data_IF_168236040670
#
_entry.id   IF_168236040670
#
_cell.length_a   1.000
_cell.length_b   1.000
_cell.length_c   1.000
_cell.angle_alpha   90.00
_cell.angle_beta   90.00
_cell.angle_gamma   90.00
#
_symmetry.space_group_name_H-M   'P 1'
#
loop_
_entity.id
_entity.type
_entity.pdbx_description
1 polymer ?
#
# COMPACT_ATOMS: atom_id res chain seq x y z
N UNK A 1 14.13 21.95 7.37
CA UNK A 1 13.75 22.08 8.71
C UNK A 1 14.73 22.61 9.84
N UNK A 2 14.52 23.05 9.91
CA UNK A 2 15.41 23.66 11.28
C UNK A 2 15.39 22.36 12.49
N UNK A 3 15.93 21.48 13.41
CA UNK A 3 15.90 21.04 14.37
C UNK A 3 15.02 21.68 15.44
N UNK A 4 14.85 20.54 16.36
CA UNK A 4 14.41 21.10 17.95
C UNK A 4 15.61 21.67 18.95
N UNK A 5 16.50 21.48 18.53
CA UNK A 5 17.15 21.61 19.07
C UNK A 5 17.76 22.98 19.06
N UNK A 6 17.88 23.47 17.04
CA UNK A 6 18.47 24.49 16.84
C UNK A 6 17.26 26.05 16.73
N UNK A 7 16.12 25.45 16.84
CA UNK A 7 15.30 26.36 17.76
C UNK A 7 15.37 27.00 19.06
N UNK A 8 16.37 25.83 19.98
CA UNK A 8 16.44 26.52 21.20
C UNK A 8 18.05 27.28 21.39
N UNK A 9 18.27 26.86 20.16
CA UNK A 9 20.01 27.42 20.35
C UNK A 9 19.69 28.89 19.55
N UNK A 10 18.73 29.10 18.97
CA UNK A 10 18.34 30.72 17.97
C UNK A 10 18.11 31.31 19.22
N UNK A 11 17.08 30.84 20.12
CA UNK A 11 16.29 31.71 21.24
C UNK A 11 17.45 32.06 22.44
N UNK A 12 18.24 30.96 22.93
CA UNK A 12 19.55 30.89 23.23
C UNK A 12 20.57 32.35 23.17
N UNK A 13 20.69 31.97 21.76
CA UNK A 13 21.80 33.15 21.52
C UNK A 13 21.52 34.52 21.28
N UNK A 14 19.97 34.59 21.00
CA UNK A 14 19.35 35.74 20.86
C UNK A 14 19.23 36.32 22.32
N UNK A 15 18.97 35.49 23.43
CA UNK A 15 19.10 35.85 24.72
C UNK A 15 20.54 36.66 25.23
N UNK A 16 21.71 36.05 24.89
CA UNK A 16 22.54 36.65 25.01
C UNK A 16 23.39 37.96 24.27
N UNK A 17 22.07 38.58 23.44
CA UNK A 17 22.26 39.49 22.26
C UNK A 17 23.25 39.35 21.39
N UNK A 18 23.58 38.54 20.78
CA UNK A 18 23.70 38.03 19.42
C UNK A 18 22.78 38.80 18.18
N UNK A 19 23.82 38.89 17.30
CA UNK A 19 23.09 39.56 16.34
C UNK A 19 22.51 38.38 15.25
N UNK A 20 21.36 38.98 14.43
CA UNK A 20 20.40 37.67 13.71
C UNK A 20 21.29 37.88 12.68
N UNK A 21 22.55 38.10 12.01
CA UNK A 21 22.81 37.41 11.20
C UNK A 21 23.97 36.30 11.53
N UNK A 22 24.49 36.83 12.47
CA UNK A 22 25.82 36.02 13.13
C UNK A 22 24.55 34.42 13.64
N UNK A 23 23.44 34.66 14.18
CA UNK A 23 22.77 33.72 14.69
C UNK A 23 23.05 32.55 13.20
N UNK A 24 22.56 33.47 12.27
CA UNK A 24 22.17 32.72 11.06
C UNK A 24 23.00 32.01 10.37
N UNK A 25 24.36 32.68 10.33
CA UNK A 25 25.85 31.98 10.07
C UNK A 25 26.04 30.85 10.69
N UNK A 26 25.89 31.10 12.06
CA UNK A 26 26.26 30.15 12.80
C UNK A 26 25.35 28.58 12.61
N UNK A 27 24.07 28.80 12.67
CA UNK A 27 23.34 27.72 12.20
C UNK A 27 22.85 27.27 11.06
N UNK A 28 23.77 27.96 10.14
CA UNK A 28 23.24 27.34 8.08
C UNK A 28 22.04 27.81 7.87
N UNK A 29 21.33 29.11 8.50
CA UNK A 29 19.66 29.11 7.81
C UNK A 29 19.78 30.63 7.68
N UNK A 30 18.72 31.22 6.60
CA UNK A 30 18.44 32.53 6.85
C UNK A 30 17.93 33.31 7.16
N UNK A 31 18.55 34.61 7.79
CA UNK A 31 18.03 35.86 8.81
C UNK A 31 16.19 35.71 9.60
N UNK A 32 15.40 35.45 7.60
CA UNK A 32 14.10 35.39 7.33
C UNK A 32 13.93 34.44 8.43
N UNK A 33 14.63 33.38 8.60
CA UNK A 33 14.17 32.15 9.26
C UNK A 33 14.37 32.28 11.02
N UNK A 34 15.44 32.90 11.57
CA UNK A 34 16.09 33.67 12.70
C UNK A 34 15.10 34.41 13.40
N UNK A 35 14.22 35.48 12.14
CA UNK A 35 13.16 36.37 12.90
C UNK A 35 11.53 35.54 12.91
N UNK A 36 11.85 34.58 12.21
CA UNK A 36 10.31 34.06 12.12
C UNK A 36 10.32 33.09 13.62
N UNK A 37 11.68 32.22 13.85
CA UNK A 37 11.54 31.18 14.78
C UNK A 37 11.82 31.95 16.18
N UNK A 38 12.31 33.39 16.42
CA UNK A 38 11.97 33.96 17.55
C UNK A 38 10.71 34.72 17.66
N UNK A 39 10.13 34.63 16.67
CA UNK A 39 8.38 35.00 17.10
C UNK A 39 7.86 34.07 17.39
N UNK A 40 8.01 32.62 17.23
CA UNK A 40 7.15 31.33 18.04
C UNK A 40 7.62 31.14 19.16
N UNK A 41 6.72 30.92 20.07
CA UNK A 41 7.07 30.67 21.58
C UNK A 41 7.78 29.15 21.70
N UNK A 42 6.86 28.53 20.57
CA UNK A 42 7.83 26.98 20.58
C UNK A 42 8.05 26.51 18.80
N UNK A 43 8.80 25.52 18.69
CA UNK A 43 9.46 24.90 18.07
C UNK A 43 7.94 24.20 17.17
N UNK A 44 8.01 25.04 15.91
CA UNK A 44 7.00 24.24 14.93
C UNK A 44 6.73 22.87 14.93
N UNK A 45 6.04 22.61 15.20
CA UNK A 45 5.50 20.84 15.09
C UNK A 45 5.61 20.35 13.51
N UNK A 46 5.93 19.56 13.06
CA UNK A 46 6.03 18.92 11.98
C UNK A 46 4.23 18.23 11.55
N UNK A 47 3.47 19.30 11.10
CA UNK A 47 2.21 18.69 10.77
C UNK A 47 2.56 17.04 10.07
N UNK A 48 1.88 16.23 10.64
CA UNK A 48 1.80 14.85 10.20
C UNK A 48 0.69 14.88 9.24
N UNK A 49 1.00 14.50 8.14
CA UNK A 49 0.34 13.96 7.28
C UNK A 49 -1.08 12.83 7.45
N UNK A 50 -1.59 13.17 7.23
CA UNK A 50 -2.60 11.71 7.01
C UNK A 50 -2.95 11.05 5.96
N UNK A 51 -1.95 10.83 5.86
CA UNK A 51 -1.95 9.45 4.41
C UNK A 51 -3.46 8.91 4.24
N UNK A 52 -3.70 8.54 5.12
CA UNK A 52 -4.95 7.31 5.04
C UNK A 52 -6.59 8.01 4.93
N UNK A 53 -6.74 9.19 4.98
CA UNK A 53 -8.44 10.07 5.38
C UNK A 53 -8.70 9.22 4.28
N UNK A 54 -8.90 9.04 2.92
CA UNK A 54 -9.56 9.12 1.96
C UNK A 54 -9.39 7.43 1.46
N UNK A 55 -8.54 6.09 2.37
CA UNK A 55 -8.90 5.01 2.18
C UNK A 55 -9.20 4.40 3.61
N UNK A 56 -9.94 5.53 4.51
CA UNK A 56 -10.33 4.77 5.68
C UNK A 56 -11.65 4.10 5.10
N UNK A 57 -12.75 5.03 4.75
CA UNK A 57 -13.98 4.19 4.52
C UNK A 57 -14.10 3.17 3.48
N UNK A 58 -12.92 2.66 3.33
CA UNK A 58 -12.89 0.99 2.59
C UNK A 58 -11.88 -0.05 2.82
N UNK A 59 -11.31 0.47 4.46
CA UNK A 59 -10.43 -0.16 5.39
C UNK A 59 -10.82 -2.17 5.52
N UNK A 60 -12.74 -1.57 5.81
CA UNK A 60 -13.37 -2.57 6.09
C UNK A 60 -12.93 -4.17 5.12
N UNK A 61 -13.47 -3.28 4.02
CA UNK A 61 -13.86 -4.01 2.48
C UNK A 61 -12.38 -4.51 2.43
N UNK A 62 -11.46 -3.76 2.17
CA UNK A 62 -10.35 -4.30 1.85
C UNK A 62 -9.13 -5.64 3.01
N UNK A 63 -9.97 -5.57 3.92
CA UNK A 63 -9.48 -6.84 4.85
C UNK A 63 -10.63 -7.58 4.74
N UNK A 64 -11.25 -7.51 4.55
CA UNK A 64 -12.13 -9.09 3.88
C UNK A 64 -11.67 -9.81 2.71
N UNK A 65 -11.05 -8.87 1.72
CA UNK A 65 -10.42 -9.54 0.42
C UNK A 65 -9.30 -10.45 0.93
N UNK A 66 -8.40 -10.51 1.76
CA UNK A 66 -7.29 -11.11 2.15
C UNK A 66 -7.69 -12.52 3.05
N UNK A 67 -9.19 -12.71 3.49
CA UNK A 67 -9.54 -13.58 4.23
C UNK A 67 -10.41 -14.48 2.91
N UNK A 68 -11.09 -14.45 1.90
CA UNK A 68 -11.47 -14.74 0.71
C UNK A 68 -10.53 -14.97 -0.14
N UNK A 69 -8.88 -15.08 0.12
CA UNK A 69 -7.69 -15.78 -0.18
C UNK A 69 -7.29 -14.20 -1.87
N UNK A 70 -8.01 -13.32 -1.56
CA UNK A 70 -7.75 -12.09 -3.18
C UNK A 70 -6.87 -11.41 -2.33
N UNK A 71 -5.36 -11.37 -2.68
CA UNK A 71 -4.26 -10.82 -2.69
C UNK A 71 -3.86 -9.84 -3.56
N UNK A 72 -4.80 -9.83 -4.93
CA UNK A 72 -3.91 -9.26 -5.87
C UNK A 72 -4.73 -7.75 -5.48
N UNK A 73 -3.42 -6.87 -5.39
CA UNK A 73 -4.02 -5.37 -4.86
C UNK A 73 -4.84 -4.76 -6.04
N UNK A 74 -4.50 -4.89 -7.10
CA UNK A 74 -4.92 -4.80 -8.79
C UNK A 74 -6.18 -4.70 -8.92
N UNK A 75 -6.79 -6.02 -8.11
CA UNK A 75 -8.38 -6.41 -8.44
C UNK A 75 -8.94 -5.48 -7.01
N UNK A 76 -8.59 -5.47 -5.74
CA UNK A 76 -9.10 -4.85 -4.78
C UNK A 76 -8.77 -3.39 -5.26
N UNK A 77 -7.72 -2.94 -5.97
CA UNK A 77 -8.03 -1.28 -6.18
C UNK A 77 -9.20 -1.27 -7.50
N UNK A 78 -9.29 -1.98 -8.11
CA UNK A 78 -10.32 -1.73 -9.45
C UNK A 78 -11.72 -1.52 -8.93
N UNK A 79 -11.89 -2.75 -7.54
CA UNK A 79 -13.68 -2.92 -6.82
C UNK A 79 -13.49 -1.56 -6.04
N UNK A 80 -12.22 -1.23 -5.84
CA UNK A 80 -12.78 0.20 -4.54
C UNK A 80 -12.85 1.36 -5.19
N UNK A 81 -12.22 1.17 -6.40
CA UNK A 81 -12.45 2.61 -7.62
C UNK A 81 -13.81 2.10 -7.95
N UNK A 82 -14.30 1.61 -8.05
CA UNK A 82 -15.49 1.23 -9.04
C UNK A 82 -16.76 1.67 -7.49
N UNK A 83 -16.38 1.47 -6.17
CA UNK A 83 -17.37 2.14 -5.22
C UNK A 83 -16.64 3.25 -4.94
N UNK A 84 -15.97 3.72 -5.84
CA UNK A 84 -15.81 5.64 -5.36
C UNK A 84 -14.69 6.17 -5.00
N UNK A 85 -13.46 5.09 -4.49
CA UNK A 85 -12.32 5.44 -4.57
C UNK A 85 -11.61 6.24 -5.12
N UNK A 86 -11.57 7.83 -4.30
CA UNK A 86 -10.70 8.51 -5.31
C UNK A 86 -9.23 8.90 -4.97
N UNK A 87 -8.54 7.70 -4.23
CA UNK A 87 -7.29 7.58 -3.54
C UNK A 87 -6.26 7.01 -4.67
N UNK A 88 -4.77 7.29 -5.12
CA UNK A 88 -3.89 6.67 -5.68
C UNK A 88 -3.93 5.28 -4.99
N UNK A 89 -3.22 4.07 -5.98
CA UNK A 89 -2.64 2.81 -5.89
C UNK A 89 -1.73 2.70 -4.59
N UNK A 90 -1.00 3.64 -5.00
CA UNK A 90 -0.02 3.63 -4.15
C UNK A 90 -0.01 3.47 -2.41
N UNK A 91 -1.79 3.96 -1.81
CA UNK A 91 -2.29 4.24 -0.40
C UNK A 91 -2.18 2.97 -0.38
N UNK A 92 -3.32 2.00 -1.06
CA UNK A 92 -3.91 0.62 -0.95
C UNK A 92 -2.39 -0.10 -0.92
N UNK A 93 -1.59 -0.08 -1.52
CA UNK A 93 -0.15 -0.79 -1.38
C UNK A 93 0.49 -0.85 0.10
N UNK A 94 0.70 0.70 0.38
CA UNK A 94 1.06 0.56 1.47
C UNK A 94 -0.04 0.41 2.57
N UNK A 95 -1.13 0.30 2.33
CA UNK A 95 -2.12 -0.23 3.48
C UNK A 95 -1.85 -1.99 3.89
N UNK A 96 -2.03 -2.65 2.52
CA UNK A 96 -1.61 -3.80 2.27
C UNK A 96 -0.99 -5.19 2.89
N UNK A 97 0.67 -4.23 2.34
CA UNK A 97 1.99 -4.48 2.56
C UNK A 97 2.25 -5.08 3.41
N UNK A 98 2.08 -4.30 4.58
CA UNK A 98 2.28 -5.01 6.25
C UNK A 98 1.68 -6.51 6.23
N UNK A 99 0.60 -6.79 6.00
CA UNK A 99 -0.31 -7.57 6.02
C UNK A 99 -0.02 -8.80 4.90
N UNK A 100 0.64 -8.95 4.33
CA UNK A 100 1.07 -9.77 2.90
C UNK A 100 2.17 -11.01 3.71
N UNK A 101 2.99 -10.32 4.62
CA UNK A 101 3.35 -11.58 5.86
C UNK A 101 2.32 -12.58 6.80
N UNK A 102 1.50 -12.35 6.54
CA UNK A 102 0.24 -13.10 7.21
C UNK A 102 -0.05 -14.45 5.64
N UNK A 103 0.39 -13.85 4.93
CA UNK A 103 -0.12 -15.03 3.47
C UNK A 103 0.68 -16.22 3.89
N UNK A 104 -0.63 -17.25 3.75
CA UNK A 104 -0.04 -18.76 3.43
C UNK A 104 1.58 -19.11 2.13
N UNK A 105 2.04 -19.63 2.85
CA UNK A 105 3.22 -19.90 1.78
C UNK A 105 2.49 -20.52 0.81
N UNK A 106 2.27 -20.54 -0.26
CA UNK A 106 1.60 -21.54 -1.25
C UNK A 106 2.04 -22.46 -1.11
N UNK A 107 1.44 -23.30 -0.55
CA UNK A 107 0.87 -24.77 -0.41
C UNK A 107 0.83 -24.68 -1.97
N UNK A 108 1.49 -25.99 -2.59
CA UNK A 108 1.79 -25.44 -4.44
C UNK A 108 0.37 -25.99 -4.99
N UNK A 109 -0.59 -25.11 -5.45
CA UNK A 109 -1.80 -25.01 -5.48
C UNK A 109 -1.62 -25.70 -7.04
N UNK A 110 -2.46 -26.88 -7.80
CA UNK A 110 -2.45 -27.63 -8.89
C UNK A 110 -2.57 -27.40 -10.23
N UNK A 111 -1.83 -26.16 -10.71
CA UNK A 111 -1.60 -25.60 -11.23
C UNK A 111 0.27 -25.50 -11.20
N UNK A 112 0.80 -25.97 -10.17
CA UNK A 112 2.37 -26.29 -9.93
C UNK A 112 2.96 -27.76 -10.28
N UNK A 113 1.83 -28.77 -9.97
CA UNK A 113 1.48 -30.16 -10.57
C UNK A 113 1.56 -30.55 -12.39
N UNK A 114 0.37 -29.23 -12.35
CA UNK A 114 0.07 -29.83 -13.86
C UNK A 114 1.16 -29.12 -14.60
N UNK A 115 2.16 -28.03 -14.09
CA UNK A 115 3.00 -27.72 -14.90
C UNK A 115 4.61 -28.72 -14.80
N UNK A 116 4.93 -29.63 -13.81
CA UNK A 116 5.21 -30.58 -13.53
C UNK A 116 5.20 -31.48 -14.51
N UNK A 117 3.87 -32.43 -14.49
CA UNK A 117 2.89 -33.39 -15.53
C UNK A 117 3.78 -32.98 -17.02
N UNK A 118 3.32 -31.43 -17.42
CA UNK A 118 3.15 -31.32 -18.90
C UNK A 118 5.38 -31.07 -18.91
N UNK A 119 6.18 -30.80 -17.74
CA UNK A 119 7.55 -31.00 -18.15
C UNK A 119 8.07 -32.18 -17.97
N UNK A 120 6.87 -33.70 -17.20
CA UNK A 120 7.61 -34.97 -17.32
C UNK A 120 7.30 -35.67 -18.40
N UNK A 121 6.81 -34.63 -19.60
CA UNK A 121 5.87 -35.53 -20.81
C UNK A 121 4.59 -36.62 -20.50
N UNK A 122 4.29 -36.62 -19.54
CA UNK A 122 3.23 -37.52 -19.08
C UNK A 122 1.73 -37.23 -19.34
N UNK A 123 1.47 -35.81 -20.09
CA UNK A 123 0.43 -35.34 -20.62
C UNK A 123 0.23 -35.40 -22.25
N UNK A 124 0.34 -35.90 -23.03
CA UNK A 124 0.02 -36.03 -24.53
C UNK A 124 -1.64 -35.13 -24.71
N UNK A 125 -1.12 -33.98 -25.47
CA UNK A 125 -2.39 -32.85 -26.07
C UNK A 125 -3.10 -34.08 -27.09
N UNK A 126 -4.30 -34.55 -26.66
CA UNK A 126 -5.20 -34.74 -27.83
C UNK A 126 -6.37 -35.70 -26.91
N UNK A 127 -7.11 -35.35 -26.03
CA UNK A 127 -8.16 -35.97 -25.95
C UNK A 127 -9.65 -35.16 -25.88
N UNK A 128 -10.16 -34.58 -26.88
CA UNK A 128 -11.49 -34.39 -26.67
C UNK A 128 -12.59 -35.22 -25.92
N UNK A 129 -12.97 -35.50 -25.00
CA UNK A 129 -14.35 -36.72 -24.32
C UNK A 129 -15.51 -35.99 -25.82
N UNK A 130 -15.33 -37.17 -26.84
CA UNK A 130 -17.05 -36.80 -27.04
C UNK A 130 -18.30 -36.89 -25.85
N UNK A 131 -18.91 -36.32 -25.91
CA UNK A 131 -20.09 -36.21 -25.08
C UNK A 131 -20.78 -37.29 -25.43
N UNK A 132 -20.84 -38.30 -24.32
CA UNK A 132 -21.82 -39.10 -24.08
C UNK A 132 -23.39 -38.88 -23.60
N UNK A 133 -23.76 -38.39 -24.19
CA UNK A 133 -25.40 -37.94 -24.14
C UNK A 133 -26.16 -38.07 -25.06
N UNK A 134 -25.68 -39.02 -26.32
CA UNK A 134 -26.53 -39.66 -26.89
C UNK A 134 -27.03 -41.56 -26.88
N UNK A 135 -27.23 -41.59 -25.63
CA UNK A 135 -28.05 -42.92 -25.59
C UNK A 135 -29.48 -43.09 -24.71
N UNK A 136 -30.54 -42.18 -25.27
CA UNK A 136 -31.90 -42.63 -24.16
C UNK A 136 -32.54 -42.88 -25.90
N UNK A 137 -33.34 -44.04 -25.40
CA UNK A 137 -34.49 -44.69 -26.11
C UNK A 137 -35.30 -44.38 -26.83
N UNK A 138 -35.08 -45.24 -28.15
CA UNK A 138 -36.44 -45.74 -28.68
C UNK A 138 -36.19 -46.85 -28.94
N UNK A 139 -36.62 -47.98 -27.96
CA UNK A 139 -37.34 -49.09 -28.36
C UNK A 139 -38.83 -49.40 -28.72
N UNK A 140 -39.24 -49.61 -29.44
CA UNK A 140 -40.98 -50.12 -29.70
C UNK A 140 -42.23 -48.98 -30.18
N UNK A 141 -42.62 -49.40 -31.37
CA UNK A 141 -43.52 -49.28 -31.58
C UNK A 141 -43.82 -50.13 -32.95
N UNK A 142 -44.75 -51.48 -32.95
CA UNK A 142 -44.72 -52.64 -34.04
C UNK A 142 -45.34 -51.99 -35.31
#
# INVERSE_FOLDING_TARGET
>A
MLSREDFYMIKQMRQQGAYIVDIAAQIGCSERTVRRYLKYPEPPARKTRHKMVKLKPFMDYIDMRPAENVWNSEVIFAEIKAMGYTGGRSMLRYYIQPKRKMRPSKEQGESYRLKEKRKAGVLTKNTTPISDDEMVQSGQHQ
#
